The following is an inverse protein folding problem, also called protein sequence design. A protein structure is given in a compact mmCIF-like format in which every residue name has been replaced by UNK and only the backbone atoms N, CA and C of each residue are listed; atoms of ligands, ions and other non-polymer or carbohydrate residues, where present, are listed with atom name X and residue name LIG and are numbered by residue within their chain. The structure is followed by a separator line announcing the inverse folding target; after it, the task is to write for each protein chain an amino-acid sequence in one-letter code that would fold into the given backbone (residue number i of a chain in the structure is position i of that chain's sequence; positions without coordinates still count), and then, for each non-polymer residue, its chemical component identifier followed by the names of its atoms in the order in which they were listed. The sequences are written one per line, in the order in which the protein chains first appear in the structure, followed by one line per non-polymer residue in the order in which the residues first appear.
data_IF_970065447778
#
_entry.id   IF_970065447778
#
_cell.length_a   1.000
_cell.length_b   1.000
_cell.length_c   1.000
_cell.angle_alpha   90.00
_cell.angle_beta   90.00
_cell.angle_gamma   90.00
#
_symmetry.space_group_name_H-M   'P 1'
#
loop_
_entity.id
_entity.type
_entity.pdbx_description
1 polymer ?
#
# COMPACT_ATOMS: atom_id res chain seq x y z
N UNK A 1 10.85 7.31 4.16
CA UNK A 1 11.31 5.58 3.79
C UNK A 1 12.77 5.18 4.42
N UNK A 2 14.07 6.02 3.67
CA UNK A 2 15.25 6.27 4.39
C UNK A 2 15.15 6.53 6.33
N UNK A 3 14.22 7.08 6.44
CA UNK A 3 13.93 7.15 7.97
C UNK A 3 13.81 6.04 8.24
N UNK A 4 13.04 5.06 8.01
CA UNK A 4 12.08 3.89 8.38
C UNK A 4 13.30 2.75 8.23
N UNK A 5 14.01 2.98 6.70
CA UNK A 5 15.13 1.48 6.84
C UNK A 5 16.30 1.81 8.02
N UNK A 6 16.37 3.45 8.54
CA UNK A 6 17.71 3.31 9.49
C UNK A 6 17.17 2.45 10.97
N UNK A 7 16.24 1.65 11.28
CA UNK A 7 15.95 0.99 12.18
C UNK A 7 16.09 -0.73 11.77
N UNK A 8 16.86 -0.82 12.49
CA UNK A 8 18.04 -2.65 12.40
C UNK A 8 16.66 -3.68 11.97
N UNK A 9 15.81 -3.18 12.68
CA UNK A 9 14.88 -4.73 12.89
C UNK A 9 13.84 -4.76 11.32
N UNK A 10 13.78 -3.50 10.93
CA UNK A 10 12.81 -3.36 9.91
C UNK A 10 13.59 -4.06 8.51
N UNK A 11 13.33 -5.05 8.22
CA UNK A 11 13.65 -5.84 6.76
C UNK A 11 13.37 -5.68 5.59
N UNK A 12 11.88 -4.99 5.36
CA UNK A 12 11.01 -4.47 4.42
C UNK A 12 10.36 -3.25 4.93
N UNK A 13 10.37 -2.24 3.58
CA UNK A 13 10.01 -1.24 4.56
C UNK A 13 8.96 -0.17 3.10
N UNK A 14 7.66 0.34 3.36
CA UNK A 14 7.15 1.03 2.13
C UNK A 14 6.55 2.30 2.88
N UNK A 15 5.74 3.29 1.93
CA UNK A 15 5.52 4.31 2.40
C UNK A 15 3.65 4.10 1.77
N UNK A 16 3.21 5.25 2.82
CA UNK A 16 1.54 4.57 2.73
C UNK A 16 0.80 6.50 2.55
N UNK A 17 -0.19 6.56 2.41
CA UNK A 17 -0.12 7.80 2.19
C UNK A 17 -2.10 7.98 2.56
N UNK A 18 -2.28 9.20 3.43
CA UNK A 18 -3.74 9.30 3.67
C UNK A 18 -4.70 9.43 2.58
N UNK A 19 -5.68 8.48 2.50
CA UNK A 19 -6.32 8.86 1.46
C UNK A 19 -8.01 9.49 2.16
N UNK A 20 -7.77 10.86 1.08
CA UNK A 20 -9.15 12.23 1.25
C UNK A 20 -10.22 12.00 0.42
N UNK A 21 -10.14 11.58 -0.17
CA UNK A 21 -11.37 11.57 -1.29
C UNK A 21 -12.27 9.97 -1.79
N UNK A 22 -13.41 9.84 -1.81
CA UNK A 22 -14.05 8.86 -1.95
C UNK A 22 -13.99 7.99 -3.64
N UNK A 23 -13.41 9.30 -4.07
CA UNK A 23 -13.10 8.53 -5.65
C UNK A 23 -11.65 7.34 -5.67
N UNK A 24 -10.53 7.75 -4.53
CA UNK A 24 -9.66 7.61 -4.33
C UNK A 24 -9.95 6.55 -3.83
N UNK A 25 -10.71 6.20 -2.68
CA UNK A 25 -11.16 4.77 -1.69
C UNK A 25 -11.59 3.80 -2.56
N UNK A 26 -12.53 4.15 -3.81
CA UNK A 26 -13.45 3.18 -3.77
C UNK A 26 -12.83 3.16 -5.64
N UNK A 27 -11.70 3.50 -5.99
CA UNK A 27 -10.67 3.22 -7.09
C UNK A 27 -9.96 2.42 -6.76
N UNK A 28 -10.00 0.97 -7.99
CA UNK A 28 -9.32 0.00 -8.14
C UNK A 28 -7.87 0.15 -7.82
N UNK A 29 -7.73 0.72 -9.16
CA UNK A 29 -6.45 0.82 -9.06
C UNK A 29 -5.38 1.57 -8.07
N UNK A 30 -5.74 2.30 -7.61
CA UNK A 30 -5.31 2.68 -6.17
C UNK A 30 -5.41 1.33 -5.07
N UNK A 31 -4.19 0.82 -4.62
CA UNK A 31 -3.71 -0.13 -3.59
C UNK A 31 -4.19 0.07 -1.85
N UNK A 32 -5.27 -0.05 -1.23
CA UNK A 32 -5.44 0.07 -0.35
C UNK A 32 -4.59 -0.59 0.69
N UNK A 33 -4.11 0.19 2.07
CA UNK A 33 -3.23 -1.07 3.05
C UNK A 33 -4.01 -0.86 4.32
N UNK A 34 -4.51 -1.80 5.38
CA UNK A 34 -4.67 -1.91 6.63
C UNK A 34 -3.31 -1.92 7.16
N UNK A 35 -3.12 -1.10 8.45
CA UNK A 35 -1.79 -0.81 9.14
C UNK A 35 -2.64 -1.41 10.53
N UNK A 36 -1.50 -2.03 10.87
CA UNK A 36 -1.87 -2.23 12.62
C UNK A 36 -0.96 -1.54 13.16
N UNK A 37 -1.22 -0.85 15.16
CA UNK A 37 -0.87 -0.70 15.69
C UNK A 37 0.54 -0.37 16.02
N UNK A 38 1.28 -1.08 15.52
CA UNK A 38 2.90 -1.73 15.78
C UNK A 38 3.38 -0.97 13.88
N UNK A 39 2.37 -0.26 13.60
CA UNK A 39 2.65 0.05 12.30
C UNK A 39 3.32 -0.67 10.88
N UNK A 40 2.71 -2.25 11.14
CA UNK A 40 3.38 -2.97 10.33
C UNK A 40 1.81 -3.03 9.37
N UNK A 41 2.23 -3.27 8.16
CA UNK A 41 1.25 -4.07 6.81
C UNK A 41 0.36 -4.77 7.31
N UNK A 42 -0.58 -5.35 7.71
CA UNK A 42 -1.82 -6.52 7.66
C UNK A 42 -2.29 -7.03 6.32
N UNK A 43 -3.15 -6.18 5.53
CA UNK A 43 -3.12 -6.75 4.83
C UNK A 43 -3.42 -5.33 3.33
N UNK A 44 -2.76 -6.11 1.92
CA UNK A 44 -3.37 -5.12 1.06
C UNK A 44 -4.34 -5.59 -0.24
N UNK A 45 -5.09 -4.40 -0.45
CA UNK A 45 -6.13 -4.71 -1.63
C UNK A 45 -6.43 -3.75 -2.57
N UNK A 46 -6.83 -3.89 -3.09
CA UNK A 46 -7.46 -3.22 -4.43
C UNK A 46 -8.68 -2.63 -4.06
N UNK A 47 -9.37 -3.74 -2.67
CA UNK A 47 -10.85 -2.75 -2.76
C UNK A 47 -10.73 -2.11 -1.09
N UNK A 48 -11.98 -1.56 -0.83
CA UNK A 48 -11.55 -0.78 -0.11
C UNK A 48 -11.84 -1.21 1.02
N UNK A 49 -10.84 -1.20 2.00
CA UNK A 49 -10.37 -1.91 3.34
C UNK A 49 -9.96 -0.95 4.23
N UNK A 50 -10.65 -1.03 5.30
CA UNK A 50 -11.25 -2.01 6.34
C UNK A 50 -12.80 -1.99 5.79
N UNK A 51 -13.54 -3.22 5.90
CA UNK A 51 -15.17 -2.36 5.54
C UNK A 51 -15.91 -1.81 7.03
N UNK A 52 -16.70 -1.09 7.00
CA UNK A 52 -17.23 -0.69 7.96
C UNK A 52 -18.57 -0.87 8.13
N UNK A 53 -18.44 -1.70 8.83
CA UNK A 53 -20.40 -2.73 8.82
C UNK A 53 -20.98 -1.25 9.85
N UNK A 54 -22.40 -1.40 9.24
CA UNK A 54 -23.42 -0.62 9.19
C UNK A 54 -23.16 0.71 9.59
N UNK A 55 -22.31 1.45 8.41
CA UNK A 55 -21.60 2.59 8.32
C UNK A 55 -22.31 2.98 6.91
N UNK A 56 -22.78 3.61 6.24
CA UNK A 56 -23.05 3.71 4.83
C UNK A 56 -21.26 4.14 4.34
N UNK A 57 -21.35 3.83 2.99
CA UNK A 57 -20.02 4.37 2.22
C UNK A 57 -19.81 5.86 2.51
N UNK A 58 -20.74 6.46 2.04
CA UNK A 58 -20.13 7.97 1.72
C UNK A 58 -19.73 8.58 3.08
N UNK A 59 -20.37 7.92 4.13
CA UNK A 59 -19.31 8.11 5.77
C UNK A 59 -18.37 7.50 6.14
N UNK A 60 -17.29 6.85 5.01
CA UNK A 60 -16.48 5.87 5.86
C UNK A 60 -15.49 6.64 5.74
N UNK A 61 -15.08 7.67 5.16
CA UNK A 61 -13.81 8.73 5.13
C UNK A 61 -13.80 9.68 6.71
N UNK A 62 -15.22 9.89 7.30
CA UNK A 62 -15.41 10.58 8.44
C UNK A 62 -15.47 9.88 9.62
N UNK A 63 -14.89 8.50 9.66
CA UNK A 63 -15.87 7.66 10.64
C UNK A 63 -13.98 6.54 10.74
N UNK A 64 -13.20 6.56 9.46
CA UNK A 64 -12.09 5.88 9.51
C UNK A 64 -10.89 6.77 8.57
N UNK A 65 -9.81 6.53 9.26
CA UNK A 65 -8.41 6.78 8.36
C UNK A 65 -8.14 5.65 7.41
N UNK A 66 -8.44 5.98 5.79
CA UNK A 66 -7.84 5.27 5.12
C UNK A 66 -6.35 5.17 4.71
N UNK A 67 -5.89 4.39 4.25
CA UNK A 67 -4.22 4.65 3.49
C UNK A 67 -4.33 4.33 2.05
N UNK A 68 -3.74 4.27 1.43
CA UNK A 68 -3.24 4.01 0.42
C UNK A 68 -1.77 3.87 -0.05
N UNK A 69 -1.34 2.55 -0.37
CA UNK A 69 0.10 2.29 -0.34
C UNK A 69 0.61 3.35 -1.69
N UNK A 70 1.92 3.24 -1.30
CA UNK A 70 2.69 4.18 -2.13
C UNK A 70 3.84 2.78 -2.72
N UNK A 71 3.51 2.39 -4.22
CA UNK A 71 4.94 1.70 -4.75
C UNK A 71 6.19 1.68 -4.64
N UNK A 72 6.74 2.05 -3.56
CA UNK A 72 8.17 2.17 -3.29
C UNK A 72 8.55 1.35 -2.03
N UNK A 73 9.69 0.72 -2.22
CA UNK A 73 9.60 -0.15 -1.45
C UNK A 73 11.57 -0.09 -1.18
N UNK A 74 11.64 -0.04 0.79
CA UNK A 74 13.02 -0.43 0.79
C UNK A 74 13.14 -1.83 1.44
N UNK A 75 14.09 -2.38 1.10
CA UNK A 75 14.71 -3.78 1.36
C UNK A 75 16.27 -4.00 2.01
N UNK A 76 16.51 -4.98 2.96
CA UNK A 76 17.85 -5.15 3.37
C UNK A 76 18.37 -6.75 2.36
N UNK A 77 19.61 -6.35 2.62
CA UNK A 77 20.39 -7.94 1.63
C UNK A 77 19.39 -9.05 1.35
N UNK A 78 19.48 -9.37 2.34
CA UNK A 78 19.28 -10.91 3.30
C UNK A 78 17.86 -11.08 3.01
N UNK A 79 16.54 -10.40 3.46
CA UNK A 79 15.36 -10.37 2.72
C UNK A 79 14.87 -10.70 1.56
N UNK A 80 15.92 -9.37 0.84
CA UNK A 80 15.70 -9.54 -0.71
C UNK A 80 15.93 -11.07 -1.42
N UNK A 81 16.89 -11.38 -0.94
CA UNK A 81 17.68 -12.66 -1.21
C UNK A 81 16.39 -13.72 -1.07
N UNK A 82 16.30 -13.67 0.40
CA UNK A 82 14.75 -14.58 0.20
C UNK A 82 13.76 -14.79 -0.37
N UNK A 83 13.22 -13.31 -0.33
CA UNK A 83 11.44 -13.09 -1.08
C UNK A 83 12.10 -13.51 -2.57
N UNK A 84 12.96 -13.26 -3.21
CA UNK A 84 12.99 -13.78 -5.00
C UNK A 84 12.80 -15.08 -5.39
N UNK A 85 12.96 -16.16 -3.77
CA UNK A 85 12.80 -17.82 -4.28
C UNK A 85 11.80 -17.88 -4.19
N UNK A 86 10.89 -17.37 -3.29
CA UNK A 86 9.14 -17.94 -3.25
C UNK A 86 8.77 -17.86 -4.17
N UNK A 87 8.13 -18.72 -4.48
CA UNK A 87 7.10 -18.88 -5.60
C UNK A 87 5.56 -17.76 -5.66
N UNK A 88 4.96 -17.71 -6.74
CA UNK A 88 3.60 -16.55 -6.58
C UNK A 88 2.96 -17.14 -5.59
N UNK A 89 2.78 -15.91 -4.88
CA UNK A 89 1.45 -16.11 -3.84
C UNK A 89 -0.10 -16.18 -4.13
N UNK A 90 -0.98 -17.24 -3.71
CA UNK A 90 -2.35 -16.83 -4.18
C UNK A 90 -3.12 -15.98 -3.65
N UNK A 91 -2.84 -15.16 -3.04
CA UNK A 91 -3.10 -13.61 -2.91
C UNK A 91 -2.74 -12.89 -3.71
N UNK A 92 -1.27 -12.93 -3.95
CA UNK A 92 -0.42 -11.53 -5.13
C UNK A 92 -1.11 -12.50 -6.06
N UNK A 93 -1.75 -13.58 -6.33
CA UNK A 93 -2.34 -13.92 -7.86
C UNK A 93 -3.66 -13.56 -7.65
N UNK A 94 -4.52 -13.20 -6.94
CA UNK A 94 -5.55 -12.87 -6.74
C UNK A 94 -5.74 -11.08 -7.20
N UNK A 95 -4.89 -10.62 -6.56
CA UNK A 95 -4.82 -8.86 -6.01
C UNK A 95 -4.37 -8.48 -7.32
N UNK A 96 -3.61 -9.35 -8.14
CA UNK A 96 -1.97 -8.89 -8.80
C UNK A 96 -1.46 -7.71 -8.21
N UNK A 97 -0.62 -8.09 -6.65
CA UNK A 97 0.13 -7.45 -6.05
C UNK A 97 0.98 -8.59 -5.49
N UNK A 98 2.25 -7.92 -5.16
CA UNK A 98 3.34 -9.29 -5.21
C UNK A 98 3.99 -9.14 -3.49
N UNK A 99 3.21 -7.84 -3.02
CA UNK A 99 3.98 -7.97 -1.67
C UNK A 99 2.49 -8.92 -0.50
N UNK A 100 1.92 -9.18 -1.23
CA UNK A 100 0.60 -10.28 -0.91
C UNK A 100 1.50 -12.03 -0.18
N UNK A 101 2.45 -12.49 -1.56
CA UNK A 101 3.42 -13.54 -1.44
C UNK A 101 4.54 -13.16 -0.13
N UNK A 102 4.54 -11.81 0.46
CA UNK A 102 5.55 -11.69 1.56
C UNK A 102 4.80 -12.11 2.96
N UNK A 103 3.89 -11.36 2.83
CA UNK A 103 2.63 -11.55 3.90
C UNK A 103 2.42 -12.98 3.97
N UNK A 104 1.81 -13.59 3.19
CA UNK A 104 1.32 -14.92 3.21
C UNK A 104 2.39 -15.74 3.65
N UNK A 105 3.77 -15.69 3.45
CA UNK A 105 5.13 -16.33 3.83
C UNK A 105 5.47 -15.82 5.58
N UNK A 106 4.89 -14.94 5.78
CA UNK A 106 4.58 -14.39 7.73
C UNK A 106 5.79 -13.33 7.69
N UNK A 107 6.19 -12.93 6.58
CA UNK A 107 7.22 -12.00 6.62
C UNK A 107 6.37 -10.28 6.85
N UNK A 108 6.93 -9.82 7.44
CA UNK A 108 6.53 -8.50 8.05
C UNK A 108 7.07 -7.53 6.92
N UNK A 109 6.06 -6.47 6.71
CA UNK A 109 6.11 -4.96 6.16
C UNK A 109 6.21 -4.00 6.94
N UNK A 110 7.22 -3.54 7.53
CA UNK A 110 6.67 -1.95 8.34
C UNK A 110 6.07 -1.09 7.15
N UNK A 111 5.63 0.13 7.41
CA UNK A 111 4.89 1.18 7.01
C UNK A 111 5.13 2.55 7.55
N UNK A 112 5.65 3.69 6.77
CA UNK A 112 5.72 5.22 7.34
C UNK A 112 4.92 5.45 6.38
N UNK A 113 3.49 6.41 7.38
CA UNK A 113 2.82 7.84 6.50
C UNK A 113 4.05 8.67 6.29
N UNK A 114 3.68 9.11 4.98
CA UNK A 114 3.36 10.60 4.12
C UNK A 114 2.72 11.25 3.52
N UNK A 115 3.09 12.37 3.54
CA UNK A 115 2.26 13.60 2.21
C UNK A 115 3.10 13.40 1.15
N UNK A 116 3.84 12.64 0.96
CA UNK A 116 3.95 12.85 -0.75
C UNK A 116 3.48 12.29 -2.00
N UNK A 117 2.52 12.69 -2.70
CA UNK A 117 1.90 12.59 -3.68
C UNK A 117 2.94 12.04 -4.97
N UNK A 118 2.86 10.97 -5.08
CA UNK A 118 3.54 9.89 -6.18
C UNK A 118 2.18 10.22 -7.44
N UNK A 119 2.66 10.53 -8.45
CA UNK A 119 1.69 10.56 -9.67
C UNK A 119 2.07 8.73 -10.38
N UNK A 120 1.27 7.75 -10.72
CA UNK A 120 1.59 6.79 -11.71
C UNK A 120 0.63 6.88 -12.97
N UNK A 121 1.73 6.73 -13.38
CA UNK A 121 0.98 7.14 -15.15
C UNK A 121 1.10 5.61 -15.30
N UNK A 122 0.14 4.77 -15.68
CA UNK A 122 -0.88 3.55 -15.99
C UNK A 122 -1.69 3.84 -17.34
N UNK A 123 -2.01 5.04 -17.61
CA UNK A 123 -2.68 5.02 -18.75
C UNK A 123 -2.68 6.56 -19.54
N UNK A 124 -3.16 6.53 -20.75
CA UNK A 124 -3.09 7.24 -21.52
C UNK A 124 -3.80 8.79 -20.74
N UNK A 125 -4.86 8.55 -19.91
CA UNK A 125 -5.33 9.89 -19.21
C UNK A 125 -4.44 9.85 -18.02
N UNK A 126 -3.46 9.21 -17.63
CA UNK A 126 -2.92 10.17 -16.69
C UNK A 126 -1.83 10.78 -16.88
N UNK A 127 -1.24 11.06 -17.88
CA UNK A 127 -0.09 11.73 -18.80
C UNK A 127 -1.34 13.29 -19.49
N UNK A 128 -2.00 13.01 -19.32
CA UNK A 128 -2.91 14.12 -19.62
C UNK A 128 -2.96 15.23 -18.29
N UNK A 129 -3.34 14.22 -17.37
CA UNK A 129 -2.87 15.04 -16.05
C UNK A 129 -1.88 15.69 -15.42
N UNK A 130 -1.04 14.64 -16.30
CA UNK A 130 0.33 15.68 -16.18
C UNK A 130 1.06 17.08 -17.20
N UNK A 131 0.18 16.91 -18.25
CA UNK A 131 0.23 18.16 -19.03
C UNK A 131 -0.45 19.51 -18.25
N UNK A 132 -1.04 19.62 -17.38
CA UNK A 132 -1.92 21.06 -16.68
C UNK A 132 -1.32 21.00 -15.89
N UNK A 133 -0.20 20.04 -15.15
CA UNK A 133 0.99 20.44 -14.20
C UNK A 133 1.72 21.78 -14.31
N UNK A 134 2.02 21.75 -15.81
CA UNK A 134 3.35 22.13 -16.21
C UNK A 134 2.46 23.42 -17.27
#
# INVERSE_FOLDING_TARGET
LIHLMHHSEVEIGTLVKKIDSEETLFNPNVVKVVIGDDNHALYFSRQAIPFLRGIDKNQWLTRHTYYKHIGMYGYRSEILQKIMELPPGKLEQAESLEQLRWLENRITISTQITDYESIGIDTPDDLQKLTNIF
#
